data_IF_446378161683
#
_entry.id   IF_446378161683
#
_cell.length_a   1.000
_cell.length_b   1.000
_cell.length_c   1.000
_cell.angle_alpha   90.00
_cell.angle_beta   90.00
_cell.angle_gamma   90.00
#
_symmetry.space_group_name_H-M   'P 1'
#
loop_
_entity.id
_entity.type
_entity.pdbx_description
1 polymer ?
#
# COMPACT_ATOMS: atom_id res chain seq x y z
N UNK A 1 -1.77 -14.14 4.41
CA UNK A 1 -2.97 -13.93 4.28
C UNK A 1 -3.13 -12.79 3.38
N UNK A 2 -1.94 -11.30 3.39
CA UNK A 2 -2.28 -10.59 2.49
C UNK A 2 -2.37 -11.34 0.81
N UNK A 3 -1.32 -11.28 0.79
CA UNK A 3 -0.75 -11.81 -0.82
C UNK A 3 -1.44 -12.97 -1.31
N UNK A 4 -2.11 -14.07 -0.27
CA UNK A 4 -3.15 -14.80 -0.67
C UNK A 4 -4.64 -14.17 -1.06
N UNK A 5 -4.47 -13.49 0.10
CA UNK A 5 -6.10 -12.77 -0.78
C UNK A 5 -5.93 -11.72 -1.94
N UNK A 6 -5.22 -11.07 -2.13
CA UNK A 6 -4.45 -10.43 -3.03
C UNK A 6 -4.65 -11.44 -4.61
N UNK A 7 -4.00 -12.35 -4.57
CA UNK A 7 -4.25 -13.39 -5.34
C UNK A 7 -5.12 -14.43 -6.06
N UNK A 8 -6.15 -14.03 -4.49
CA UNK A 8 -7.46 -14.61 -5.20
C UNK A 8 -8.90 -13.44 -5.61
N UNK A 9 -8.24 -12.11 -5.67
CA UNK A 9 -8.48 -10.89 -6.10
C UNK A 9 -8.19 -10.90 -7.43
N UNK A 10 -7.36 -11.75 -7.63
CA UNK A 10 -6.76 -11.68 -9.36
C UNK A 10 -5.73 -10.64 -9.49
N UNK A 11 -4.97 -10.09 -8.61
CA UNK A 11 -3.90 -9.19 -8.48
C UNK A 11 -2.57 -9.71 -9.24
N UNK A 12 -2.31 -8.88 -10.42
CA UNK A 12 -1.05 -9.39 -10.99
C UNK A 12 0.29 -8.36 -10.87
N UNK A 13 -0.09 -7.21 -10.24
CA UNK A 13 1.04 -6.02 -10.29
C UNK A 13 1.05 -5.57 -8.85
N UNK A 14 1.86 -5.20 -7.96
CA UNK A 14 1.25 -4.15 -6.72
C UNK A 14 2.66 -3.31 -6.89
N UNK A 15 2.54 -1.91 -6.52
CA UNK A 15 3.67 -1.10 -6.52
C UNK A 15 3.72 -0.65 -4.93
N UNK A 16 5.13 0.37 -4.57
CA UNK A 16 4.79 0.51 -3.18
C UNK A 16 6.39 0.50 -2.81
N UNK A 17 6.24 1.27 -1.64
CA UNK A 17 7.84 1.46 -0.72
C UNK A 17 7.81 0.12 0.38
N UNK A 18 9.18 -0.10 0.10
CA UNK A 18 9.30 -1.35 1.52
C UNK A 18 9.94 -0.25 2.51
N UNK A 19 9.33 -1.00 3.82
CA UNK A 19 9.86 -0.81 4.96
C UNK A 19 9.41 -1.52 6.25
N UNK A 20 9.85 -1.53 7.17
CA UNK A 20 10.01 -2.44 8.39
C UNK A 20 8.72 -2.98 8.51
N UNK A 21 7.86 -1.89 8.70
CA UNK A 21 6.39 -1.94 9.23
C UNK A 21 5.64 -2.88 8.08
N UNK A 22 5.73 -2.88 7.13
CA UNK A 22 5.24 -3.68 5.80
C UNK A 22 5.85 -4.85 5.78
N UNK A 23 7.28 -5.45 5.70
CA UNK A 23 8.01 -6.15 5.62
C UNK A 23 7.52 -7.42 5.43
N UNK A 24 6.53 -7.77 6.41
CA UNK A 24 5.90 -9.33 6.63
C UNK A 24 4.93 -9.18 5.34
N UNK A 25 4.03 -8.26 4.97
CA UNK A 25 3.52 -8.19 3.34
C UNK A 25 4.15 -8.84 2.50
N UNK A 26 5.06 -7.52 2.03
CA UNK A 26 5.85 -7.74 1.30
C UNK A 26 6.64 -8.93 1.09
N UNK A 27 7.39 -9.48 1.75
CA UNK A 27 8.31 -10.72 2.37
C UNK A 27 6.92 -11.97 1.53
N UNK A 28 5.70 -12.08 1.84
CA UNK A 28 4.91 -12.93 1.43
C UNK A 28 4.83 -12.68 -0.10
N UNK A 29 4.43 -11.50 -0.31
CA UNK A 29 4.54 -11.02 -1.64
C UNK A 29 5.65 -11.42 -2.55
N UNK A 30 6.57 -11.06 -2.11
CA UNK A 30 8.13 -11.64 -2.91
C UNK A 30 8.50 -12.78 -3.57
N UNK A 31 7.76 -13.94 -2.15
CA UNK A 31 7.36 -15.75 -2.49
C UNK A 31 6.30 -16.08 -3.58
N UNK A 32 5.26 -14.83 -3.66
CA UNK A 32 4.49 -15.35 -4.99
C UNK A 32 4.94 -15.16 -6.45
N UNK A 33 4.32 -16.85 -6.70
CA UNK A 33 4.38 -16.92 -8.33
C UNK A 33 3.58 -16.02 -9.27
N UNK A 34 2.50 -15.34 -8.91
CA UNK A 34 1.49 -14.84 -9.02
C UNK A 34 1.69 -12.94 -9.02
N UNK A 35 2.03 -12.00 -8.24
CA UNK A 35 2.14 -10.93 -7.60
C UNK A 35 3.24 -10.53 -8.18
N UNK A 36 3.49 -9.41 -9.18
CA UNK A 36 5.09 -8.71 -9.58
C UNK A 36 4.97 -7.59 -8.32
N UNK A 37 5.46 -7.87 -7.47
CA UNK A 37 5.76 -6.58 -6.83
C UNK A 37 6.85 -5.73 -7.47
N UNK A 38 6.63 -4.01 -7.72
CA UNK A 38 7.39 -3.10 -7.90
C UNK A 38 7.52 -1.87 -7.66
N UNK A 39 8.88 -1.98 -6.73
CA UNK A 39 9.51 -1.09 -5.66
C UNK A 39 9.40 0.13 -6.52
N UNK A 40 9.38 1.10 -5.56
CA UNK A 40 9.05 2.53 -5.88
C UNK A 40 9.89 3.33 -4.89
N UNK A 41 10.52 4.73 -5.27
CA UNK A 41 11.23 5.43 -4.41
C UNK A 41 10.52 6.13 -3.54
N UNK A 42 8.82 6.85 -3.61
CA UNK A 42 7.99 7.54 -2.59
C UNK A 42 6.72 6.37 -2.74
N UNK A 43 5.80 7.57 -2.19
CA UNK A 43 4.87 6.77 -1.47
C UNK A 43 3.52 7.21 -2.71
N UNK A 44 3.87 8.58 -2.78
CA UNK A 44 2.83 8.67 -3.90
C UNK A 44 2.91 7.96 -5.55
N UNK A 45 4.47 8.11 -5.60
CA UNK A 45 4.70 7.73 -6.48
C UNK A 45 4.47 6.42 -6.96
N UNK A 46 4.12 5.47 -5.85
CA UNK A 46 3.27 3.95 -5.43
C UNK A 46 1.67 4.10 -5.93
N UNK A 47 1.33 5.11 -5.57
CA UNK A 47 -0.25 5.47 -5.83
C UNK A 47 -0.22 5.90 -7.34
N UNK A 48 -0.12 7.06 -7.34
CA UNK A 48 0.26 7.04 -9.00
C UNK A 48 0.28 6.01 -9.83
N UNK A 49 1.17 5.43 -9.89
CA UNK A 49 1.89 3.87 -10.14
C UNK A 49 0.64 2.91 -10.39
N UNK A 50 -0.28 2.62 -9.55
CA UNK A 50 -1.37 1.57 -9.03
C UNK A 50 -2.31 2.15 -9.80
N UNK A 51 -2.45 3.40 -9.80
CA UNK A 51 -3.96 3.92 -10.50
C UNK A 51 -3.52 4.31 -12.01
N UNK A 52 -2.40 4.76 -12.52
CA UNK A 52 -2.01 4.26 -13.69
C UNK A 52 -2.74 2.94 -14.69
N UNK A 53 -2.16 2.02 -13.21
CA UNK A 53 -2.06 0.59 -13.82
C UNK A 53 -4.02 0.33 -13.91
N UNK A 54 -4.80 1.00 -13.11
CA UNK A 54 -5.79 0.26 -13.03
C UNK A 54 -6.54 1.22 -13.87
N UNK A 55 -6.28 2.01 -14.52
CA UNK A 55 -7.28 2.66 -15.22
C UNK A 55 -6.75 2.58 -17.01
N UNK A 56 -5.32 2.16 -17.22
CA UNK A 56 -5.50 1.38 -18.48
C UNK A 56 -5.37 0.30 -18.58
N UNK A 57 -5.58 -0.97 -17.17
CA UNK A 57 -6.25 -2.48 -17.42
C UNK A 57 -7.32 -2.54 -17.67
N UNK A 58 -8.12 -1.64 -17.18
CA UNK A 58 -9.55 -2.33 -16.22
C UNK A 58 -9.03 -3.35 -14.86
N UNK A 59 -8.49 -3.18 -14.08
CA UNK A 59 -7.85 -3.75 -12.88
C UNK A 59 -8.19 -2.83 -11.76
N UNK A 60 -8.02 -3.91 -10.96
CA UNK A 60 -7.40 -3.33 -9.26
C UNK A 60 -5.98 -2.82 -9.11
N UNK A 61 -5.87 -1.73 -9.06
CA UNK A 61 -4.62 -0.69 -9.00
C UNK A 61 -4.21 -1.03 -7.35
N UNK A 62 -3.13 -1.97 -7.12
CA UNK A 62 -2.69 -1.76 -5.32
C UNK A 62 -1.48 -1.57 -5.08
N UNK A 63 -1.70 -0.35 -4.53
CA UNK A 63 -0.15 0.45 -3.46
C UNK A 63 -0.06 0.32 -2.30
N UNK A 64 1.32 -0.13 -1.68
CA UNK A 64 2.10 -0.29 -0.33
C UNK A 64 2.89 1.12 -0.40
N UNK A 65 2.13 1.57 1.00
CA UNK A 65 3.17 2.50 1.67
C UNK A 65 3.58 1.58 3.08
N UNK A 66 4.32 2.74 3.70
CA UNK A 66 4.76 2.76 4.91
C UNK A 66 3.55 2.91 6.60
N UNK A 67 3.99 3.06 7.46
CA UNK A 67 2.96 3.38 8.57
C UNK A 67 3.51 4.75 7.87
N UNK A 68 1.66 5.53 8.97
CA UNK A 68 2.12 7.12 9.57
C UNK A 68 2.43 7.80 8.53
N UNK A 69 3.76 9.00 8.49
CA UNK A 69 3.88 9.43 7.54
C UNK A 69 3.88 9.14 5.62
N UNK A 70 4.43 8.20 6.08
CA UNK A 70 4.49 7.45 4.58
C UNK A 70 3.06 6.99 4.40
N UNK A 71 1.88 6.49 4.52
CA UNK A 71 1.26 6.56 4.62
C UNK A 71 0.29 7.94 4.10
N UNK A 72 0.73 9.06 4.91
CA UNK A 72 0.25 10.31 4.22
C UNK A 72 0.62 11.11 3.32
N UNK A 73 1.91 10.46 3.41
CA UNK A 73 2.59 10.71 1.70
C UNK A 73 1.65 10.70 0.24
N UNK A 74 1.32 9.75 0.56
CA UNK A 74 0.02 9.00 -0.36
C UNK A 74 -1.24 9.52 -0.70
N UNK A 75 -1.59 10.29 0.39
CA UNK A 75 -2.93 11.41 0.68
C UNK A 75 -3.57 12.43 -1.08
N UNK A 76 -2.43 12.61 -1.54
CA UNK A 76 -2.69 13.88 -2.71
C UNK A 76 -2.57 12.93 -3.60
N UNK A 77 -1.99 11.87 -4.13
CA UNK A 77 -2.32 10.93 -5.57
C UNK A 77 -3.44 9.63 -4.90
N UNK A 78 -3.98 9.97 -3.84
CA UNK A 78 -5.26 9.17 -3.74
C UNK A 78 -6.00 10.21 -4.04
N UNK A 79 -6.42 11.14 -3.53
CA UNK A 79 -7.66 12.14 -3.94
C UNK A 79 -7.35 12.52 -5.64
N UNK A 80 -6.60 12.14 -6.52
CA UNK A 80 -6.17 11.84 -7.90
C UNK A 80 -7.36 10.89 -8.38
N UNK A 81 -6.99 9.39 -7.52
CA UNK A 81 -7.71 8.51 -8.18
C UNK A 81 -8.90 8.29 -7.80
N UNK A 82 -8.91 8.80 -6.18
CA UNK A 82 -11.00 9.03 -5.99
C UNK A 82 -11.70 9.73 -7.05
N UNK A 83 -10.90 11.40 -7.32
CA UNK A 83 -11.36 12.28 -8.45
C UNK A 83 -11.72 11.34 -10.11
N UNK A 84 -10.76 10.67 -10.48
CA UNK A 84 -10.79 9.75 -11.73
C UNK A 84 -12.19 8.28 -11.11
N UNK A 85 -12.44 7.98 -10.40
CA UNK A 85 -13.43 6.83 -9.46
C UNK A 85 -12.32 5.32 -9.91
N UNK A 86 -11.09 6.04 -9.73
CA UNK A 86 -9.95 4.15 -10.06
C UNK A 86 -10.74 3.67 -8.74
N UNK A 87 -10.40 2.07 -9.28
CA UNK A 87 -10.52 0.83 -8.36
C UNK A 87 -8.92 0.83 -7.89
N UNK A 88 -8.70 1.25 -7.00
CA UNK A 88 -7.49 1.11 -5.70
C UNK A 88 -8.02 0.78 -4.60
N UNK A 89 -6.43 0.12 -4.38
CA UNK A 89 -6.48 -0.82 -3.19
C UNK A 89 -5.11 -0.42 -2.29
N UNK A 90 -5.48 1.08 -1.88
CA UNK A 90 -4.01 1.20 -0.73
C UNK A 90 -3.72 0.46 0.72
N UNK A 91 -2.76 -0.06 0.62
CA UNK A 91 -2.40 -0.88 1.81
C UNK A 91 -1.13 -0.01 2.80
N UNK A 92 -1.43 0.17 3.85
CA UNK A 92 -0.12 0.25 4.98
C UNK A 92 -0.41 -0.18 6.08
N UNK A 93 0.93 -0.18 6.61
CA UNK A 93 0.90 -0.46 8.03
C UNK A 93 0.05 0.03 9.38
N UNK A 94 0.27 0.12 10.29
CA UNK A 94 -0.06 0.64 11.78
C UNK A 94 0.86 -0.08 13.26
N UNK A 95 0.79 1.10 13.59
CA UNK A 95 1.59 0.53 15.33
C UNK A 95 0.86 -0.27 15.76
N UNK A 96 2.12 -1.64 16.69
CA UNK A 96 1.18 -2.26 17.50
C UNK A 96 0.31 -2.24 18.41
N UNK A 97 -1.04 -2.95 18.16
CA UNK A 97 -2.39 -2.62 18.88
C UNK A 97 -1.74 -2.20 20.72
N UNK A 98 -0.94 -2.52 21.31
CA UNK A 98 -1.20 -2.05 22.65
C UNK A 98 -0.34 -0.52 22.84
N UNK A 99 0.21 0.02 21.68
CA UNK A 99 0.57 1.33 21.71
C UNK A 99 -0.35 2.57 21.29
N UNK A 100 -1.33 1.61 20.11
CA UNK A 100 -2.00 2.53 18.91
C UNK A 100 -2.97 3.32 19.77
N UNK A 101 -3.24 4.55 19.72
CA UNK A 101 -3.88 5.85 20.32
C UNK A 101 -3.35 5.93 21.68
N UNK A 102 -2.31 5.50 22.30
CA UNK A 102 -2.01 5.89 23.40
C UNK A 102 -0.84 7.09 23.45
N UNK A 103 -0.80 7.53 22.80
CA UNK A 103 -0.69 9.62 22.73
C UNK A 103 1.06 9.39 23.18
N UNK A 104 1.69 7.86 23.32
CA UNK A 104 3.31 7.92 24.12
C UNK A 104 4.21 8.02 23.19
N UNK A 105 4.03 8.33 21.94
CA UNK A 105 5.19 9.28 21.01
C UNK A 105 5.88 7.74 20.58
N UNK A 106 5.06 6.69 20.11
CA UNK A 106 5.69 5.61 19.57
C UNK A 106 5.85 5.77 18.49
N UNK A 107 7.18 5.27 18.08
CA UNK A 107 7.67 5.30 16.47
C UNK A 107 6.84 4.88 15.03
N UNK A 108 6.23 6.22 14.41
CA UNK A 108 5.49 6.48 13.49
C UNK A 108 4.07 5.86 14.14
N UNK A 109 3.57 6.48 15.10
CA UNK A 109 2.50 6.29 15.68
C UNK A 109 1.65 7.41 14.90
N UNK A 110 0.26 7.47 14.22
CA UNK A 110 -0.06 8.08 13.76
C UNK A 110 -1.79 8.03 14.12
N UNK A 111 -2.42 8.70 14.98
CA UNK A 111 -3.52 8.75 15.14
C UNK A 111 -4.39 8.24 14.33
N UNK A 112 -5.38 7.58 14.91
CA UNK A 112 -6.17 6.71 13.91
C UNK A 112 -7.32 7.76 13.67
#
# INVERSE_FOLDING_TARGET
VVAAFLEACGVQVAFGVISIHNLPMLDALGRSAVIRFVPTRGEAGAVNMADAYARTRGELGVAFTSTGTGAGNAAGALVEAETAGTPLLHLTGQIDLPYLDRGRGYIHETKA
#
